data_IF_183123735931
#
_entry.id   IF_183123735931
#
_cell.length_a   1.000
_cell.length_b   1.000
_cell.length_c   1.000
_cell.angle_alpha   90.00
_cell.angle_beta   90.00
_cell.angle_gamma   90.00
#
_symmetry.space_group_name_H-M   'P 1'
#
loop_
_entity.id
_entity.type
_entity.pdbx_description
1 polymer ?
#
# COMPACT_ATOMS: atom_id res chain seq x y z
N UNK A 1 4.57 3.69 11.92
CA UNK A 1 3.67 2.85 11.57
C UNK A 1 2.32 2.84 12.03
N UNK A 2 2.33 3.21 13.36
CA UNK A 2 0.77 3.33 13.98
C UNK A 2 -0.33 4.37 13.20
N UNK A 3 1.01 5.72 13.28
CA UNK A 3 0.53 6.66 12.65
C UNK A 3 0.10 7.14 11.02
N UNK A 4 0.46 5.93 10.25
CA UNK A 4 0.09 5.82 9.09
C UNK A 4 -1.47 4.76 9.16
N UNK A 5 -1.66 3.78 9.62
CA UNK A 5 -2.28 2.50 9.90
C UNK A 5 -3.84 3.47 10.71
N UNK A 6 -3.59 4.65 11.66
CA UNK A 6 -4.25 5.55 12.00
C UNK A 6 -5.15 6.61 11.19
N UNK A 7 -4.55 7.04 10.42
CA UNK A 7 -4.20 7.94 9.43
C UNK A 7 -5.12 7.51 8.31
N UNK A 8 -5.14 6.08 7.72
CA UNK A 8 -5.60 5.55 6.90
C UNK A 8 -6.98 4.71 7.56
N UNK A 9 -7.43 4.44 8.62
CA UNK A 9 -8.29 3.84 8.93
C UNK A 9 -9.57 5.40 9.50
N UNK A 10 -8.77 6.40 9.70
CA UNK A 10 -9.90 7.48 9.79
C UNK A 10 -10.24 8.23 8.43
N UNK A 11 -9.56 8.32 7.39
CA UNK A 11 -9.78 8.56 5.81
C UNK A 11 -10.76 7.71 5.51
N UNK A 12 -10.75 6.47 5.60
CA UNK A 12 -11.39 5.43 4.26
C UNK A 12 -11.77 4.76 5.29
N UNK A 13 -13.13 3.63 5.25
CA UNK A 13 -13.63 2.74 5.39
C UNK A 13 -12.75 1.28 5.51
N UNK A 14 -11.45 1.29 5.87
CA UNK A 14 -10.55 0.23 6.08
C UNK A 14 -10.90 -0.71 7.18
N UNK A 15 -11.18 -2.30 6.82
CA UNK A 15 -10.39 -3.21 7.67
C UNK A 15 -9.30 -3.79 7.83
N UNK A 16 -9.25 -3.74 8.94
CA UNK A 16 -7.14 -4.37 9.54
C UNK A 16 -7.24 -5.69 9.70
N UNK A 17 -6.74 -6.46 9.19
CA UNK A 17 -6.75 -8.20 8.95
C UNK A 17 -5.36 -8.62 9.44
N UNK A 18 -4.64 -9.81 10.28
CA UNK A 18 -3.38 -9.92 9.90
C UNK A 18 -3.55 -10.50 8.53
N UNK A 19 -2.62 -10.16 8.07
CA UNK A 19 -1.85 -10.85 6.19
C UNK A 19 -1.51 -12.13 6.81
N UNK A 20 -1.69 -12.87 5.76
CA UNK A 20 -0.98 -14.38 5.86
C UNK A 20 0.38 -14.48 5.54
N UNK A 21 1.01 -13.80 5.17
CA UNK A 21 2.46 -13.54 5.65
C UNK A 21 3.43 -12.67 6.01
N UNK A 22 2.24 -12.55 7.58
CA UNK A 22 3.22 -11.38 8.60
C UNK A 22 2.86 -10.07 8.40
N UNK A 23 2.83 -9.18 9.38
CA UNK A 23 2.12 -7.63 9.16
C UNK A 23 0.51 -7.99 8.83
N UNK A 24 0.28 -6.74 8.65
CA UNK A 24 -1.00 -6.43 8.61
C UNK A 24 -1.75 -6.05 7.21
N UNK A 25 -2.98 -6.55 7.16
CA UNK A 25 -3.95 -6.56 5.67
C UNK A 25 -4.82 -5.11 5.70
N UNK A 26 -4.60 -4.27 4.40
CA UNK A 26 -5.84 -3.29 4.59
C UNK A 26 -6.82 -3.86 3.56
N UNK A 27 -8.09 -4.07 3.94
CA UNK A 27 -9.31 -4.11 3.00
C UNK A 27 -10.31 -3.03 3.59
N UNK A 28 -11.13 -3.05 1.69
CA UNK A 28 -11.97 -2.00 1.65
C UNK A 28 -13.31 -3.42 1.42
N UNK A 29 -14.32 -3.46 2.41
CA UNK A 29 -15.16 -4.94 2.10
C UNK A 29 -14.07 -6.11 1.62
N UNK A 30 -14.31 -7.03 0.72
CA UNK A 30 -13.91 -7.87 0.63
C UNK A 30 -12.32 -7.83 -0.27
N UNK A 31 -12.10 -6.54 -0.86
CA UNK A 31 -10.85 -6.30 -1.35
C UNK A 31 -9.80 -5.63 -0.58
N UNK A 32 -8.43 -6.85 -0.97
CA UNK A 32 -7.43 -6.36 -0.23
C UNK A 32 -6.97 -4.58 -1.19
N UNK A 33 -6.20 -3.77 -0.42
CA UNK A 33 -5.59 -2.69 -1.18
C UNK A 33 -4.34 -2.89 -0.65
N UNK A 34 -3.32 -3.41 0.28
CA UNK A 34 -2.28 -3.77 0.45
C UNK A 34 -1.80 -4.32 1.64
N UNK A 35 -0.74 -4.56 2.14
CA UNK A 35 -0.36 -5.00 3.87
C UNK A 35 0.85 -3.97 4.09
N UNK A 36 0.92 -3.99 5.26
CA UNK A 36 2.27 -3.37 6.01
C UNK A 36 3.34 -4.91 6.62
N UNK A 37 4.35 -5.14 6.40
CA UNK A 37 5.14 -6.02 6.85
C UNK A 37 5.40 -5.69 8.20
N UNK A 38 6.04 -6.60 9.26
CA UNK A 38 6.72 -5.80 10.42
C UNK A 38 7.66 -5.16 10.73
N UNK A 39 8.24 -5.31 8.95
CA UNK A 39 9.81 -4.73 9.11
C UNK A 39 9.57 -3.10 8.35
N UNK A 40 8.24 -2.68 8.35
CA UNK A 40 7.43 -1.80 7.47
C UNK A 40 7.91 -1.29 6.23
N UNK A 41 7.80 -2.56 5.34
CA UNK A 41 7.33 -2.60 3.88
C UNK A 41 6.22 -2.71 4.12
N UNK A 42 5.50 -1.30 2.84
CA UNK A 42 4.27 -1.41 2.68
C UNK A 42 4.51 -1.97 1.30
N UNK A 43 3.16 -2.81 1.09
CA UNK A 43 3.12 -3.29 -0.45
C UNK A 43 1.75 -3.19 -0.85
N UNK A 44 1.38 -2.22 -1.99
CA UNK A 44 0.18 -1.79 -2.35
C UNK A 44 -0.08 -2.41 -3.61
N UNK A 45 -1.45 -2.61 -3.96
CA UNK A 45 -1.63 -2.74 -5.35
C UNK A 45 -2.32 -1.77 -6.27
N UNK A 46 -2.02 -0.98 -7.01
CA UNK A 46 -2.07 -0.10 -8.23
C UNK A 46 -2.77 -0.36 -9.69
N UNK A 47 -2.22 -1.10 -9.95
CA UNK A 47 -2.30 -1.71 -11.35
C UNK A 47 -1.07 -1.57 -12.68
N UNK A 48 -1.21 -2.27 -12.99
CA UNK A 48 0.38 -2.25 -14.25
C UNK A 48 0.98 -0.79 -14.62
N UNK A 49 -0.25 -0.08 -14.91
CA UNK A 49 0.44 1.23 -15.40
C UNK A 49 0.91 2.40 -14.23
N UNK A 50 0.04 2.32 -13.21
CA UNK A 50 0.56 3.49 -12.33
C UNK A 50 1.79 2.46 -11.86
N UNK A 51 2.10 1.20 -11.49
CA UNK A 51 3.00 0.74 -10.99
C UNK A 51 4.16 1.12 -11.68
N UNK A 52 4.47 1.08 -13.27
CA UNK A 52 5.17 1.46 -14.10
C UNK A 52 5.46 2.96 -13.96
N UNK A 53 4.57 3.79 -13.52
CA UNK A 53 5.25 5.24 -13.79
C UNK A 53 5.47 5.41 -12.19
N UNK A 54 5.06 5.04 -11.22
CA UNK A 54 5.29 5.37 -9.55
C UNK A 54 6.79 4.55 -9.53
N UNK A 55 7.06 3.20 -10.61
CA UNK A 55 8.88 3.47 -9.98
C UNK A 55 9.17 4.23 -11.01
N UNK A 56 9.21 4.45 -12.25
CA UNK A 56 9.98 5.30 -12.65
C UNK A 56 10.28 6.32 -12.46
N UNK A 57 9.35 7.04 -11.45
CA UNK A 57 9.29 8.44 -10.69
C UNK A 57 10.01 7.99 -9.30
N UNK A 58 10.68 7.23 -9.49
CA UNK A 58 11.41 6.30 -8.06
C UNK A 58 10.79 6.61 -6.70
N UNK A 59 9.27 6.79 -6.81
CA UNK A 59 8.43 6.77 -5.87
C UNK A 59 8.12 5.85 -4.98
N UNK A 60 8.16 4.77 -5.40
CA UNK A 60 7.78 3.25 -5.43
C UNK A 60 9.11 2.11 -6.24
N UNK A 61 9.02 0.67 -5.36
CA UNK A 61 9.93 -0.03 -5.46
C UNK A 61 9.24 -1.18 -6.87
N UNK A 62 8.83 -1.79 -7.31
CA UNK A 62 8.82 -3.42 -7.55
C UNK A 62 8.55 -4.21 -6.79
N UNK A 63 7.34 -4.52 -6.56
CA UNK A 63 7.16 -5.54 -5.22
C UNK A 63 8.27 -6.71 -5.67
N UNK A 64 9.20 -6.82 -4.42
CA UNK A 64 9.96 -7.75 -4.19
C UNK A 64 9.70 -9.60 -4.63
N UNK A 65 8.55 -10.15 -4.29
CA UNK A 65 8.07 -10.99 -5.40
C UNK A 65 7.70 -11.71 -6.21
N UNK A 66 6.23 -10.14 -6.20
CA UNK A 66 5.77 -9.82 -7.61
C UNK A 66 6.06 -9.04 -8.99
N UNK A 67 7.74 -8.58 -9.06
CA UNK A 67 7.83 -7.38 -9.51
C UNK A 67 7.20 -7.29 -11.36
N UNK A 68 6.97 -7.97 -11.82
CA UNK A 68 5.96 -7.64 -13.07
C UNK A 68 4.23 -7.87 -13.03
N UNK A 69 4.10 -7.78 -11.64
CA UNK A 69 2.29 -7.33 -11.39
C UNK A 69 2.23 -5.51 -11.30
N UNK A 70 1.18 -5.65 -10.88
CA UNK A 70 0.22 -4.26 -10.31
C UNK A 70 0.98 -4.09 -8.74
N UNK A 71 1.78 -4.74 -8.45
CA UNK A 71 2.21 -4.59 -7.06
C UNK A 71 3.67 -3.76 -6.83
N UNK A 72 3.39 -2.79 -6.04
CA UNK A 72 4.77 -1.90 -5.79
C UNK A 72 4.85 -2.42 -4.43
N UNK A 73 6.09 -2.11 -3.90
CA UNK A 73 7.09 -1.86 -2.39
C UNK A 73 7.32 -0.54 -2.45
N UNK A 74 7.07 -0.18 -0.84
CA UNK A 74 7.77 1.08 -0.23
C UNK A 74 7.67 1.06 0.72
N UNK A 75 9.10 1.61 1.52
CA UNK A 75 9.75 1.40 2.85
C UNK A 75 9.02 2.28 3.51
N UNK A 76 8.21 2.18 4.69
CA UNK A 76 7.59 3.20 6.01
C UNK A 76 8.74 3.34 7.06
N UNK A 77 9.75 4.05 7.02
CA UNK A 77 10.55 3.97 7.56
C UNK A 77 10.44 5.16 8.81
N UNK A 78 10.21 6.06 8.77
CA UNK A 78 9.91 7.04 9.31
C UNK A 78 8.74 7.81 9.37
N UNK A 79 8.45 8.87 10.05
CA UNK A 79 7.19 9.85 10.05
C UNK A 79 7.46 10.80 8.48
N UNK A 80 8.27 10.75 7.74
CA UNK A 80 8.57 11.71 6.35
C UNK A 80 8.26 11.02 5.67
N UNK A 81 7.95 10.08 5.53
CA UNK A 81 7.31 9.09 4.90
C UNK A 81 5.81 8.80 4.44
N UNK A 82 5.47 8.88 5.81
CA UNK A 82 4.00 8.52 5.90
C UNK A 82 2.97 9.73 4.69
N UNK A 83 3.31 10.77 4.36
CA UNK A 83 2.80 11.69 3.34
C UNK A 83 2.70 10.87 2.03
N UNK A 84 3.93 10.35 2.05
CA UNK A 84 3.75 9.45 0.29
C UNK A 84 3.47 8.30 0.51
N UNK A 85 3.27 7.37 1.43
CA UNK A 85 2.70 6.30 1.59
C UNK A 85 0.68 6.30 1.54
N UNK A 86 1.16 7.96 2.48
CA UNK A 86 -0.80 7.99 2.21
C UNK A 86 -1.02 8.36 0.81
N UNK A 87 -0.55 8.80 0.21
CA UNK A 87 -0.69 9.66 -1.49
C UNK A 87 -0.45 7.68 -2.54
N UNK A 88 0.67 7.49 -2.26
CA UNK A 88 0.70 6.36 -2.70
C UNK A 88 -0.88 4.96 -2.43
N UNK A 89 -1.52 4.93 -1.51
CA UNK A 89 -2.34 4.21 -0.48
C UNK A 89 -3.73 4.72 -1.66
N UNK A 90 -3.72 6.02 -1.25
CA UNK A 90 -4.80 6.51 -2.08
C UNK A 90 -5.21 6.15 -3.60
N UNK A 91 -3.83 6.09 -4.38
CA UNK A 91 -3.85 5.68 -6.09
C UNK A 91 -3.86 4.35 -5.31
N UNK A 92 -3.82 3.48 -4.90
CA UNK A 92 -4.08 1.57 -4.82
C UNK A 92 -5.53 1.87 -4.10
N UNK A 93 -6.14 2.43 -3.43
CA UNK A 93 -7.37 2.19 -2.90
C UNK A 93 -8.64 2.99 -4.15
N UNK A 94 -8.07 3.80 -4.58
CA UNK A 94 -9.04 4.21 -5.78
C UNK A 94 -9.01 3.38 -7.12
N UNK A 95 -7.93 3.17 -7.79
CA UNK A 95 -7.68 1.48 -7.99
C UNK A 95 -8.68 0.51 -7.89
N UNK A 96 -9.04 -0.15 -6.64
CA UNK A 96 -8.65 -0.89 -6.17
C UNK A 96 -10.69 -1.17 -5.89
N UNK A 97 -11.17 -0.07 -5.65
CA UNK A 97 -12.45 0.51 -5.74
C UNK A 97 -13.67 1.06 -6.21
N UNK A 98 -12.76 1.22 -7.30
CA UNK A 98 -13.29 2.22 -8.98
C UNK A 98 -13.54 1.13 -9.45
N UNK A 99 -14.87 0.03 -9.12
CA UNK A 99 -15.53 -0.97 -10.34
C UNK A 99 -17.02 -0.60 -10.00
#
# INVERSE_FOLDING_TARGET
>A
MEMFESAICRKYAIQRRPHRFGGVGFFVGTTEIGHLHGNGLLDLFVGKSFRTEQVRQGRALPHHVFPDSGWISFWLRNRTDIAQALELFEIASMYRTSG
#
